data_IF_329104073040
#
_entry.id   IF_329104073040
#
_cell.length_a   1.000
_cell.length_b   1.000
_cell.length_c   1.000
_cell.angle_alpha   90.00
_cell.angle_beta   90.00
_cell.angle_gamma   90.00
#
_symmetry.space_group_name_H-M   'P 1'
#
loop_
_entity.id
_entity.type
_entity.pdbx_description
1 polymer ?
#
# COMPACT_ATOMS: atom_id res chain seq x y z
N UNK A 1 2.90 0.57 0.00
CA UNK A 1 2.74 0.49 -1.07
C UNK A 1 1.52 -0.31 -1.47
N UNK A 2 1.36 0.45 -2.82
CA UNK A 2 -0.23 0.75 -3.28
C UNK A 2 -0.22 0.27 -5.22
N UNK A 3 -1.17 -0.87 -5.10
CA UNK A 3 -1.47 -1.16 -6.51
C UNK A 3 -1.87 -0.40 -7.21
N UNK A 4 -2.66 -0.95 -8.55
CA UNK A 4 -3.21 -0.23 -9.62
C UNK A 4 -4.38 0.82 -9.01
N UNK A 5 -4.80 1.74 -9.49
CA UNK A 5 -5.96 2.44 -9.28
C UNK A 5 -5.78 3.40 -7.86
N UNK A 6 -5.17 3.06 -7.29
CA UNK A 6 -4.80 3.65 -5.88
C UNK A 6 -4.50 4.70 -6.08
N UNK A 7 -3.88 5.55 -7.10
CA UNK A 7 -3.36 6.73 -6.85
C UNK A 7 -4.50 7.51 -7.26
N UNK A 8 -5.64 7.67 -7.59
CA UNK A 8 -7.08 8.11 -7.70
C UNK A 8 -7.96 8.39 -6.45
N UNK A 9 -7.47 7.36 -5.12
CA UNK A 9 -7.89 8.01 -3.65
C UNK A 9 -8.21 9.32 -3.72
N UNK A 10 -9.56 9.53 -3.49
CA UNK A 10 -10.02 11.23 -3.17
C UNK A 10 -10.53 11.78 -4.59
N UNK A 11 -10.34 11.42 -5.70
CA UNK A 11 -11.00 11.83 -6.73
C UNK A 11 -11.74 10.94 -7.56
N UNK A 12 -11.98 9.52 -7.35
CA UNK A 12 -12.84 8.81 -8.13
C UNK A 12 -13.76 8.50 -7.00
N UNK A 13 -15.44 8.14 -7.71
CA UNK A 13 -16.04 8.11 -7.15
C UNK A 13 -16.71 8.37 -5.56
N UNK A 14 -15.78 10.04 -5.18
CA UNK A 14 -15.81 10.09 -3.51
C UNK A 14 -17.03 9.47 -2.75
N UNK A 15 -18.46 9.29 -3.33
CA UNK A 15 -19.51 9.14 -2.54
C UNK A 15 -19.47 7.64 -2.31
N UNK A 16 -18.46 6.82 -2.63
CA UNK A 16 -18.51 5.63 -2.22
C UNK A 16 -16.96 5.41 -1.51
N UNK A 17 -16.35 6.38 -1.87
CA UNK A 17 -15.13 6.19 -1.39
C UNK A 17 -14.23 6.89 -0.72
N UNK A 18 -14.97 8.06 -0.55
CA UNK A 18 -14.10 9.29 0.24
C UNK A 18 -13.29 10.39 -0.33
N UNK A 19 -13.25 11.64 0.29
CA UNK A 19 -12.58 12.30 -0.41
C UNK A 19 -10.90 12.45 0.27
N UNK A 20 -10.36 11.01 1.16
CA UNK A 20 -9.34 11.60 1.68
C UNK A 20 -8.39 10.63 0.46
N UNK A 21 -7.06 11.26 0.73
CA UNK A 21 -6.38 11.14 -0.09
C UNK A 21 -5.00 10.32 0.32
N UNK A 22 -4.38 9.24 -0.27
CA UNK A 22 -3.25 8.77 -0.03
C UNK A 22 -2.13 9.71 0.96
N UNK A 23 -2.14 11.00 0.68
CA UNK A 23 -1.25 12.01 1.42
C UNK A 23 -1.74 12.13 2.56
N UNK A 24 -3.40 11.94 2.66
CA UNK A 24 -3.87 12.39 4.09
C UNK A 24 -3.56 11.07 5.13
N UNK A 25 -3.27 9.85 4.37
CA UNK A 25 -3.40 8.59 4.95
C UNK A 25 -1.76 8.63 5.35
N UNK A 26 -1.02 9.12 4.41
CA UNK A 26 0.51 9.37 4.99
C UNK A 26 1.03 10.22 5.85
N UNK A 27 0.26 11.43 6.62
CA UNK A 27 0.23 12.10 6.97
C UNK A 27 -0.51 11.65 8.48
N UNK A 28 -1.59 11.20 8.66
CA UNK A 28 -2.25 10.43 10.02
C UNK A 28 -1.07 9.51 10.20
N UNK A 29 -0.57 8.18 9.58
CA UNK A 29 0.80 7.39 10.08
C UNK A 29 1.69 8.03 10.59
N UNK A 30 2.52 9.01 9.82
CA UNK A 30 3.76 9.69 10.63
C UNK A 30 3.03 10.33 11.82
N UNK A 31 1.80 10.98 11.99
CA UNK A 31 2.03 11.19 13.10
C UNK A 31 1.72 10.16 14.51
N UNK A 32 0.88 9.41 13.98
CA UNK A 32 0.75 7.90 15.00
C UNK A 32 2.15 7.23 15.12
N UNK A 33 2.78 6.99 14.18
CA UNK A 33 4.53 6.33 14.52
C UNK A 33 5.39 7.44 14.53
N UNK A 34 5.82 8.07 14.84
CA UNK A 34 6.61 8.86 14.54
C UNK A 34 8.56 8.67 14.59
N UNK A 35 8.35 7.17 15.58
CA UNK A 35 9.39 6.38 15.52
C UNK A 35 9.65 5.62 14.43
N UNK A 36 9.04 5.45 13.01
CA UNK A 36 8.84 4.34 12.05
C UNK A 36 9.40 5.31 11.34
N UNK A 37 10.38 5.01 10.22
CA UNK A 37 10.59 5.66 9.13
C UNK A 37 9.72 4.85 7.65
N UNK A 38 8.92 5.68 7.52
CA UNK A 38 7.75 5.38 6.31
C UNK A 38 7.88 6.20 4.88
N UNK A 39 8.25 4.86 4.08
CA UNK A 39 8.01 5.15 2.72
C UNK A 39 7.15 4.67 2.02
N UNK A 40 6.38 5.56 1.09
CA UNK A 40 5.58 5.10 0.42
C UNK A 40 5.86 5.20 -1.21
N UNK A 41 4.89 4.38 -1.83
CA UNK A 41 4.94 3.84 -2.91
C UNK A 41 3.69 3.39 -4.04
N UNK A 42 3.36 3.53 -5.20
CA UNK A 42 2.76 3.35 -5.46
C UNK A 42 3.02 3.08 -6.81
N UNK A 43 2.23 2.02 -7.77
CA UNK A 43 2.38 1.98 -9.81
C UNK A 43 1.07 1.12 -9.86
N UNK A 44 0.84 1.59 -11.04
CA UNK A 44 -0.54 0.68 -12.21
C UNK A 44 0.27 -0.74 -12.95
N UNK A 45 1.82 -0.19 -12.55
CA UNK A 45 2.45 -2.02 -13.47
C UNK A 45 2.68 -2.63 -12.92
N UNK A 46 2.53 -3.94 -13.06
CA UNK A 46 2.79 -4.93 -11.59
C UNK A 46 4.13 -5.00 -11.75
N UNK A 47 5.49 -5.14 -12.78
CA UNK A 47 6.68 -5.39 -12.64
C UNK A 47 7.15 -4.44 -11.86
N UNK A 48 6.67 -2.80 -11.76
CA UNK A 48 7.45 -2.37 -10.98
C UNK A 48 7.04 -2.29 -9.34
N UNK A 49 5.91 -2.71 -9.25
CA UNK A 49 5.77 -3.47 -7.56
C UNK A 49 6.62 -4.92 -7.45
N UNK A 50 6.75 -5.37 -8.04
CA UNK A 50 7.69 -6.44 -8.14
C UNK A 50 9.17 -6.05 -7.88
N UNK A 51 9.62 -5.24 -9.04
CA UNK A 51 10.76 -4.36 -8.76
C UNK A 51 10.71 -3.59 -7.14
N UNK A 52 9.91 -2.95 -6.60
CA UNK A 52 10.08 -2.05 -5.80
C UNK A 52 10.06 -2.93 -4.41
N UNK A 53 9.60 -4.19 -4.14
CA UNK A 53 9.13 -5.26 -3.26
C UNK A 53 11.31 -5.79 -3.33
N UNK A 54 11.48 -6.04 -3.91
CA UNK A 54 12.45 -6.92 -4.36
C UNK A 54 13.92 -5.97 -3.81
N UNK A 55 13.94 -4.23 -4.10
CA UNK A 55 14.19 -3.42 -3.82
C UNK A 55 14.44 -3.38 -2.85
N UNK A 56 13.05 -3.12 -1.92
CA UNK A 56 13.42 -3.48 -0.68
C UNK A 56 13.97 -4.57 0.45
N UNK A 57 13.89 -5.47 -0.08
CA UNK A 57 14.32 -6.47 0.34
C UNK A 57 15.80 -6.07 0.84
N UNK A 58 16.69 -5.41 -0.64
CA UNK A 58 18.00 -5.05 -1.02
C UNK A 58 18.08 -4.40 0.21
N UNK A 59 17.50 -2.98 0.47
CA UNK A 59 17.34 -2.07 1.41
C UNK A 59 17.04 -2.57 3.22
N UNK A 60 16.97 -3.30 3.46
CA UNK A 60 16.86 -4.39 4.28
C UNK A 60 15.78 -3.03 4.92
N UNK A 61 14.38 -2.89 4.16
CA UNK A 61 13.25 -3.09 4.94
C UNK A 61 12.54 -3.58 6.21
N UNK A 62 12.28 -3.67 7.17
CA UNK A 62 12.08 -4.47 8.15
C UNK A 62 10.67 -5.12 7.99
N UNK A 63 9.84 -4.79 7.03
CA UNK A 63 8.24 -5.08 6.32
C UNK A 63 7.69 -4.19 5.48
N UNK A 64 6.56 -4.89 4.86
CA UNK A 64 6.11 -4.35 3.91
C UNK A 64 4.38 -4.37 4.12
N UNK A 65 3.56 -2.76 4.29
CA UNK A 65 2.25 -2.89 4.23
C UNK A 65 1.89 -2.35 2.48
N UNK A 66 0.97 -3.32 2.09
CA UNK A 66 0.67 -3.86 0.87
C UNK A 66 -0.82 -3.90 0.44
N UNK A 67 -1.54 -2.75 -0.32
CA UNK A 67 -2.66 -3.03 -0.47
C UNK A 67 -2.36 -3.29 -2.44
N UNK A 68 -2.51 -4.21 -3.03
CA UNK A 68 -2.24 -4.62 -3.96
C UNK A 68 -3.37 -4.34 -5.04
N UNK A 69 -4.44 -4.26 -4.60
CA UNK A 69 -5.76 -3.30 -5.73
C UNK A 69 -6.20 -4.49 -6.34
N UNK A 70 -6.62 -4.55 -7.79
CA UNK A 70 -7.15 -5.63 -8.60
C UNK A 70 -6.40 -6.94 -8.57
N UNK A 71 -4.72 -6.36 -8.31
CA UNK A 71 -3.63 -7.43 -8.22
C UNK A 71 -4.10 -8.67 -7.58
N UNK A 72 -4.68 -8.39 -6.13
CA UNK A 72 -5.30 -9.74 -5.28
C UNK A 72 -5.81 -10.39 -6.21
N UNK A 73 -6.27 -10.51 -7.20
CA UNK A 73 -7.26 -11.70 -7.90
C UNK A 73 -6.73 -11.78 -8.71
N UNK A 74 -5.75 -11.20 -9.70
CA UNK A 74 -4.93 -11.60 -10.60
C UNK A 74 -3.55 -12.24 -11.07
N UNK A 75 -2.92 -11.22 -9.98
CA UNK A 75 -1.81 -11.84 -9.92
C UNK A 75 -1.01 -12.17 -9.50
N UNK A 76 -0.76 -13.71 -9.91
CA UNK A 76 0.46 -14.86 -9.52
C UNK A 76 1.67 -14.14 -9.22
N UNK A 77 2.18 -13.45 -10.43
CA UNK A 77 3.72 -13.33 -9.95
C UNK A 77 3.98 -12.09 -8.96
N UNK A 78 2.94 -11.24 -8.43
CA UNK A 78 2.97 -10.36 -7.18
C UNK A 78 3.00 -11.48 -6.16
N UNK A 79 2.25 -12.24 -6.06
CA UNK A 79 1.77 -13.63 -4.66
C UNK A 79 3.06 -14.42 -4.77
N UNK A 80 3.59 -14.50 -6.35
CA UNK A 80 5.06 -15.49 -6.18
C UNK A 80 6.21 -14.90 -5.62
N UNK A 81 6.11 -13.37 -6.10
CA UNK A 81 7.22 -12.79 -5.23
C UNK A 81 7.47 -12.35 -3.81
N UNK A 82 5.79 -11.93 -3.14
CA UNK A 82 6.00 -11.91 -1.77
C UNK A 82 6.28 -13.09 -1.07
N UNK A 83 6.20 -14.27 -1.53
CA UNK A 83 6.44 -15.66 -1.19
C UNK A 83 7.67 -15.66 -0.80
N UNK A 84 8.51 -15.61 -1.93
CA UNK A 84 10.16 -15.01 -1.99
C UNK A 84 10.88 -14.43 -1.19
N UNK A 85 9.97 -13.59 -0.34
CA UNK A 85 11.12 -12.54 0.62
C UNK A 85 10.92 -12.87 1.69
N UNK A 86 12.10 -12.67 2.71
CA UNK A 86 12.18 -12.95 4.10
C UNK A 86 11.74 -11.77 4.93
N UNK A 87 11.12 -10.59 4.45
CA UNK A 87 10.63 -9.73 5.62
C UNK A 87 9.27 -9.96 5.34
N UNK A 88 8.63 -9.53 6.33
CA UNK A 88 6.80 -9.51 6.48
C UNK A 88 6.21 -8.64 5.31
N UNK A 89 5.37 -9.08 4.70
CA UNK A 89 4.09 -7.83 3.95
C UNK A 89 2.36 -8.07 4.37
N UNK A 90 2.48 -7.39 4.66
CA UNK A 90 1.02 -7.71 5.34
C UNK A 90 0.32 -6.76 4.16
N UNK A 91 -0.71 -8.43 3.46
CA UNK A 91 -1.69 -7.60 2.88
C UNK A 91 -2.96 -6.54 3.63
N UNK A 92 -3.23 -5.57 3.43
CA UNK A 92 -4.46 -4.68 3.65
C UNK A 92 -5.41 -4.23 2.45
N UNK A 93 -6.72 -4.37 2.65
CA UNK A 93 -7.63 -3.75 1.44
C UNK A 93 -8.42 -2.87 2.30
N UNK A 94 -8.48 -1.57 1.44
CA UNK A 94 -9.07 -0.26 1.92
C UNK A 94 -10.38 -0.61 1.35
N UNK A 95 -11.78 -0.76 2.22
CA UNK A 95 -13.22 0.30 2.46
C UNK A 95 -12.39 1.08 3.51
N UNK A 96 -13.03 2.82 2.67
CA UNK A 96 -12.28 3.57 3.41
C UNK A 96 -12.81 3.90 4.99
N UNK A 97 -11.62 3.77 5.79
CA UNK A 97 -11.69 4.13 7.34
C UNK A 97 -11.79 5.70 7.84
N UNK A 98 -13.41 6.43 7.98
CA UNK A 98 -12.97 7.76 7.90
C UNK A 98 -12.57 7.63 9.43
N UNK A 99 -11.68 9.11 9.37
CA UNK A 99 -11.06 9.52 10.32
C UNK A 99 -11.93 9.41 11.76
N UNK A 100 -13.00 9.35 11.51
CA UNK A 100 -14.11 8.96 12.98
C UNK A 100 -13.95 7.76 13.69
N UNK A 101 -13.09 6.72 12.98
CA UNK A 101 -13.38 5.24 13.43
C UNK A 101 -11.31 5.24 14.00
N UNK A 102 -11.51 5.90 14.98
CA UNK A 102 -10.29 5.69 16.12
C UNK A 102 -11.16 5.46 17.53
N UNK A 103 -11.54 3.90 17.47
CA UNK A 103 -11.27 3.60 18.88
C UNK A 103 -10.15 2.46 18.75
#
# INVERSE_FOLDING_TARGET
>A
MNGPNLNLLGEREPGIYGRGTMDDCMEGLRRAFPEVELVYYQSNVEGFLIDRLQQARSEGVAGVVLNAGAYTHTSVALHDCIRSLQMPVVEVRTTFIPASYRR
#
